data_IF_608228637733
#
_entry.id   IF_608228637733
#
_cell.length_a   1.000
_cell.length_b   1.000
_cell.length_c   1.000
_cell.angle_alpha   90.00
_cell.angle_beta   90.00
_cell.angle_gamma   90.00
#
_symmetry.space_group_name_H-M   'P 1'
#
loop_
_entity.id
_entity.type
_entity.pdbx_description
1 polymer ?
#
# COMPACT_ATOMS: atom_id res chain seq x y z
N UNK A 1 -9.65 3.42 0.88
CA UNK A 1 -9.51 4.75 0.75
C UNK A 1 -9.16 5.05 2.77
N UNK A 2 -10.40 5.26 3.08
CA UNK A 2 -9.79 5.73 4.51
C UNK A 2 -8.48 5.19 5.21
N UNK A 3 -8.17 3.98 5.18
CA UNK A 3 -6.94 3.34 5.82
C UNK A 3 -5.40 3.77 5.69
N UNK A 4 -5.76 4.13 3.55
CA UNK A 4 -4.63 4.90 2.96
C UNK A 4 -4.86 6.35 3.17
N UNK A 5 -5.62 7.30 3.85
CA UNK A 5 -5.28 8.58 3.94
C UNK A 5 -4.97 8.81 5.39
N UNK A 6 -5.46 7.69 6.65
CA UNK A 6 -4.81 7.48 7.88
C UNK A 6 -3.52 6.71 8.06
N UNK A 7 -3.05 6.34 7.35
CA UNK A 7 -1.43 5.83 6.76
C UNK A 7 -1.03 6.82 6.48
N UNK A 8 -1.48 7.73 5.06
CA UNK A 8 -0.78 8.49 4.97
C UNK A 8 -0.26 9.88 5.78
N UNK A 9 -1.73 9.90 6.61
CA UNK A 9 -1.52 11.26 7.84
C UNK A 9 -0.50 10.65 8.50
N UNK A 10 -0.21 9.83 8.95
CA UNK A 10 1.05 9.13 10.17
C UNK A 10 2.24 9.50 9.29
N UNK A 11 2.11 9.44 8.26
CA UNK A 11 3.62 8.96 7.86
C UNK A 11 3.84 10.44 7.40
N UNK A 12 3.22 11.68 6.85
CA UNK A 12 3.27 12.68 6.71
C UNK A 12 3.89 13.58 8.17
N UNK A 13 2.91 13.32 8.88
CA UNK A 13 3.07 14.13 10.63
C UNK A 13 4.30 13.71 11.39
N UNK A 14 4.69 12.08 11.46
CA UNK A 14 5.47 11.84 12.17
C UNK A 14 6.83 11.50 11.27
N UNK A 15 8.09 12.01 11.81
CA UNK A 15 9.43 11.76 11.52
C UNK A 15 9.78 10.38 12.57
N UNK A 16 9.25 9.14 12.26
CA UNK A 16 10.04 8.11 13.28
C UNK A 16 10.97 7.54 12.37
N UNK A 17 11.65 6.81 13.26
CA UNK A 17 13.17 5.97 13.11
C UNK A 17 12.50 4.84 12.07
N UNK A 18 11.14 4.09 11.48
CA UNK A 18 10.94 3.34 10.69
C UNK A 18 10.36 3.79 9.30
N UNK A 19 10.68 5.06 9.21
CA UNK A 19 9.59 6.33 8.04
C UNK A 19 10.81 5.59 7.20
N UNK A 20 11.75 5.27 6.82
CA UNK A 20 12.63 4.80 5.72
C UNK A 20 12.08 3.44 5.21
N UNK A 21 12.00 2.70 6.27
CA UNK A 21 11.61 0.97 5.84
C UNK A 21 9.88 1.47 5.41
N UNK A 22 9.43 1.68 6.04
CA UNK A 22 7.73 2.43 5.46
C UNK A 22 8.23 3.17 4.02
N UNK A 23 8.67 3.74 3.82
CA UNK A 23 9.16 4.26 2.34
C UNK A 23 9.89 3.19 1.33
N UNK A 24 10.50 2.35 1.80
CA UNK A 24 10.86 1.36 1.22
C UNK A 24 9.94 0.51 0.78
N UNK A 25 9.04 -0.19 1.74
CA UNK A 25 7.61 -0.83 1.83
C UNK A 25 6.84 -0.39 0.43
N UNK A 26 6.57 1.15 0.66
CA UNK A 26 5.70 1.68 -0.74
C UNK A 26 6.28 1.77 -1.88
N UNK A 27 7.71 1.95 -1.88
CA UNK A 27 8.47 2.26 -3.28
C UNK A 27 8.67 0.90 -3.96
N UNK A 28 8.97 -0.31 -3.04
CA UNK A 28 9.19 -1.82 -3.14
C UNK A 28 8.16 -1.93 -4.72
N UNK A 29 6.91 -1.81 -3.98
CA UNK A 29 5.38 -2.33 -5.46
C UNK A 29 5.59 -1.55 -6.79
N UNK A 30 6.16 -0.31 -6.66
CA UNK A 30 6.22 0.69 -7.85
C UNK A 30 7.69 0.39 -8.56
N UNK A 31 8.94 -0.05 -8.38
CA UNK A 31 10.09 -0.51 -9.02
C UNK A 31 9.52 -1.98 -9.30
N UNK A 32 8.64 -2.71 -8.60
CA UNK A 32 8.40 -4.10 -9.16
C UNK A 32 7.68 -3.80 -10.44
N UNK A 33 7.74 -4.38 -11.47
CA UNK A 33 6.66 -4.21 -12.84
C UNK A 33 5.53 -5.13 -12.03
N UNK A 34 3.79 -4.68 -12.62
CA UNK A 34 2.74 -4.90 -12.43
C UNK A 34 2.55 -6.55 -12.06
N UNK A 35 3.49 -7.54 -13.36
CA UNK A 35 3.16 -8.92 -13.14
C UNK A 35 3.62 -9.63 -11.53
N UNK A 36 4.90 -8.93 -11.57
CA UNK A 36 5.78 -9.26 -10.60
C UNK A 36 4.84 -8.76 -8.99
N UNK A 37 4.20 -8.09 -8.68
CA UNK A 37 3.45 -7.75 -7.74
C UNK A 37 2.24 -8.38 -7.67
N UNK A 38 1.42 -9.18 -8.59
CA UNK A 38 0.15 -9.65 -8.79
C UNK A 38 1.00 -11.46 -8.36
N UNK A 39 1.99 -11.70 -8.90
CA UNK A 39 2.91 -13.03 -8.63
C UNK A 39 3.06 -13.36 -7.33
N UNK A 40 3.28 -11.91 -6.49
CA UNK A 40 3.61 -12.17 -4.89
C UNK A 40 2.65 -12.24 -4.62
N UNK A 41 1.07 -11.26 -4.87
CA UNK A 41 -0.16 -11.76 -4.41
C UNK A 41 -0.78 -12.91 -4.18
N UNK A 42 -0.57 -13.80 -5.22
CA UNK A 42 -0.72 -15.09 -5.32
C UNK A 42 -0.13 -16.05 -4.63
N UNK A 43 1.22 -15.83 -4.57
CA UNK A 43 1.87 -16.62 -3.44
C UNK A 43 1.29 -16.18 -1.54
N UNK A 44 1.06 -14.89 -1.80
CA UNK A 44 0.52 -14.64 -0.17
C UNK A 44 -0.30 -14.98 -0.05
N UNK A 45 -1.51 -14.59 -0.98
CA UNK A 45 -3.26 -14.87 -0.78
C UNK A 45 -3.93 -16.53 -1.44
N UNK A 46 -2.48 -16.84 -2.14
CA UNK A 46 -3.44 -17.79 -2.62
C UNK A 46 -3.53 -19.43 -1.88
N UNK A 47 -4.34 -20.00 -2.23
CA UNK A 47 -4.80 -21.46 -0.89
C UNK A 47 -4.18 -21.51 -0.29
N UNK A 48 -1.99 -21.79 -1.31
CA UNK A 48 -1.22 -22.10 -0.39
C UNK A 48 -0.38 -21.05 0.38
N UNK A 49 -0.48 -20.06 0.12
CA UNK A 49 -0.09 -19.18 0.41
C UNK A 49 0.11 -19.02 2.23
N UNK A 50 0.80 -18.30 2.46
CA UNK A 50 0.99 -18.02 4.10
C UNK A 50 -0.30 -17.07 4.51
N UNK A 51 -1.02 -16.53 4.35
CA UNK A 51 -1.96 -15.62 4.22
C UNK A 51 -3.13 -16.02 3.59
N UNK A 52 -3.18 -16.62 2.47
CA UNK A 52 -4.09 -17.14 1.98
C UNK A 52 -4.76 -18.53 2.56
N UNK A 53 -3.72 -19.38 3.20
CA UNK A 53 -4.18 -21.06 3.66
C UNK A 53 -4.49 -20.65 5.47
N UNK A 54 -3.98 -19.54 6.24
CA UNK A 54 -4.87 -19.02 7.50
C UNK A 54 -6.33 -18.43 7.08
N UNK A 55 -6.52 -17.70 6.15
CA UNK A 55 -7.87 -17.38 5.95
C UNK A 55 -8.67 -18.43 5.48
N UNK A 56 -8.04 -19.21 4.87
CA UNK A 56 -9.09 -20.15 4.42
C UNK A 56 -9.37 -21.49 5.74
N UNK A 57 -8.29 -21.25 6.57
CA UNK A 57 -8.80 -22.66 7.88
C UNK A 57 -9.60 -21.85 8.22
N UNK A 58 -9.71 -20.55 8.64
CA UNK A 58 -10.52 -19.70 9.64
C UNK A 58 -12.25 -19.78 8.71
N UNK A 59 -12.37 -19.86 7.63
CA UNK A 59 -13.52 -19.27 6.82
C UNK A 59 -13.89 -20.54 6.38
N UNK A 60 -13.11 -21.33 5.71
CA UNK A 60 -12.90 -22.19 4.46
C UNK A 60 -13.58 -21.77 3.25
N UNK A 61 -13.05 -20.10 2.71
CA UNK A 61 -12.93 -19.33 1.63
C UNK A 61 -11.61 -19.17 1.27
N UNK A 62 -11.83 -19.15 -0.38
CA UNK A 62 -10.58 -19.04 -1.00
C UNK A 62 -10.30 -17.73 -0.94
N UNK A 63 -9.24 -16.82 -1.05
CA UNK A 63 -9.31 -15.34 -1.50
C UNK A 63 -9.21 -15.17 -2.66
N UNK A 64 -8.14 -16.04 -3.61
CA UNK A 64 -7.94 -15.88 -4.47
C UNK A 64 -8.96 -16.44 -5.63
N UNK A 65 -9.28 -15.75 -6.79
CA UNK A 65 -10.08 -16.13 -7.76
C UNK A 65 -11.52 -15.58 -7.40
N UNK A 66 -11.86 -14.28 -6.18
CA UNK A 66 -12.98 -14.09 -6.24
C UNK A 66 -12.40 -12.51 -6.28
N UNK A 67 -13.77 -11.51 -6.62
CA UNK A 67 -13.62 -9.72 -6.92
C UNK A 67 -13.08 -9.24 -5.87
N UNK A 68 -12.89 -9.95 -4.55
CA UNK A 68 -11.79 -9.61 -3.19
C UNK A 68 -10.81 -9.23 -3.56
N UNK A 69 -10.32 -10.43 -4.47
CA UNK A 69 -8.26 -10.45 -5.05
C UNK A 69 -8.23 -9.23 -5.61
N UNK A 70 -9.27 -9.35 -6.43
CA UNK A 70 -9.27 -7.82 -7.52
C UNK A 70 -9.03 -6.66 -7.45
N UNK A 71 -9.84 -6.51 -6.02
CA UNK A 71 -9.75 -5.24 -4.81
C UNK A 71 -8.47 -5.14 -4.43
N UNK A 72 -7.86 -5.77 -3.80
CA UNK A 72 -7.09 -6.19 -2.58
C UNK A 72 -5.70 -5.97 -3.76
N UNK A 73 -5.33 -6.24 -5.23
CA UNK A 73 -4.53 -5.97 -6.21
C UNK A 73 -4.65 -4.33 -6.51
N UNK A 74 -5.96 -4.00 -6.72
CA UNK A 74 -6.04 -2.83 -6.67
C UNK A 74 -5.43 -1.57 -5.93
N UNK A 75 -6.13 -1.99 -4.91
CA UNK A 75 -5.34 -1.51 -3.49
C UNK A 75 -4.06 -1.15 -3.29
N UNK A 76 -3.09 -2.55 -3.44
CA UNK A 76 -1.74 -2.97 -3.43
C UNK A 76 -1.28 -1.76 -4.30
N UNK A 77 -1.57 -1.67 -5.81
CA UNK A 77 -1.16 -0.93 -7.03
C UNK A 77 -1.24 0.54 -6.64
N UNK A 78 -2.55 0.72 -6.60
CA UNK A 78 -2.98 2.38 -5.80
C UNK A 78 -2.45 3.06 -4.70
N UNK A 79 -2.40 2.40 -3.78
CA UNK A 79 -1.31 2.54 -2.38
C UNK A 79 -0.09 3.88 -2.46
N UNK A 80 0.64 3.18 -3.43
CA UNK A 80 1.84 4.24 -2.91
C UNK A 80 1.63 5.14 -4.03
N UNK A 81 0.83 5.08 -5.10
CA UNK A 81 0.43 6.36 -5.85
C UNK A 81 -0.60 7.31 -5.00
N UNK A 82 -1.22 6.80 -4.13
CA UNK A 82 -2.05 7.78 -3.49
C UNK A 82 -1.15 8.32 -2.14
N UNK A 83 0.06 7.94 -2.07
CA UNK A 83 1.13 7.93 -1.12
C UNK A 83 1.82 9.35 -1.62
N UNK A 84 2.75 8.64 -2.64
CA UNK A 84 2.96 9.57 -3.81
C UNK A 84 2.50 11.62 -3.65
N UNK A 85 1.30 10.96 -4.56
CA UNK A 85 0.50 11.93 -4.82
C UNK A 85 0.18 12.77 -3.70
N UNK A 86 -0.19 12.36 -2.37
CA UNK A 86 0.19 12.78 -1.18
C UNK A 86 0.79 13.86 -0.53
N UNK A 87 2.28 13.49 -0.11
CA UNK A 87 3.14 13.77 -0.34
C UNK A 87 3.25 15.31 -0.85
N UNK A 88 3.35 14.93 -2.14
CA UNK A 88 3.79 15.97 -3.08
C UNK A 88 2.49 17.53 -2.78
N UNK A 89 1.56 16.72 -2.67
CA UNK A 89 0.45 17.90 -2.32
C UNK A 89 1.01 18.99 -0.92
N UNK A 90 1.17 17.75 0.53
CA UNK A 90 1.61 18.04 1.50
C UNK A 90 3.00 19.12 1.35
N UNK A 91 4.27 18.71 0.42
CA UNK A 91 4.96 19.20 0.46
C UNK A 91 5.30 21.20 -0.73
N UNK A 92 3.92 20.71 -1.40
CA UNK A 92 3.47 22.09 -2.43
C UNK A 92 2.87 23.06 -1.57
N UNK A 93 2.13 22.53 -0.55
CA UNK A 93 1.50 23.34 0.54
C UNK A 93 2.23 24.32 1.38
N UNK A 94 3.59 23.28 2.06
CA UNK A 94 4.61 24.13 2.57
C UNK A 94 5.72 24.84 2.13
N UNK A 95 5.93 24.81 0.80
CA UNK A 95 6.52 26.01 -0.06
C UNK A 95 5.94 27.07 -0.48
N UNK A 96 4.83 26.77 -0.59
CA UNK A 96 4.10 27.90 -0.71
C UNK A 96 3.48 29.17 0.75
N UNK A 97 3.86 28.78 1.65
CA UNK A 97 3.46 29.10 3.20
C UNK A 97 5.00 29.48 3.38
N UNK A 98 5.93 29.06 2.93
CA UNK A 98 7.21 29.78 3.29
C UNK A 98 7.52 30.72 2.69
N UNK A 99 7.14 31.08 1.92
CA UNK A 99 7.67 31.88 0.09
C UNK A 99 6.50 33.10 0.88
N UNK A 100 5.51 33.24 1.62
CA UNK A 100 4.74 34.16 1.88
C UNK A 100 4.72 35.00 3.61
N UNK A 101 5.88 34.77 3.74
CA UNK A 101 6.55 34.95 5.49
C UNK A 101 8.26 35.84 4.71
#
# INVERSE_FOLDING_TARGET
MLVGISVAYILARKDFRGRVLLDILITLPLVLPPTVTGYYLVILFGRNGFIGRFFYDLTGWSIMFTWYAAVLASFVVALPLMIKTARAAIESVDKNLINAS
#
